data_IF_883899454323
#
_entry.id   IF_883899454323
#
_cell.length_a   1.000
_cell.length_b   1.000
_cell.length_c   1.000
_cell.angle_alpha   90.00
_cell.angle_beta   90.00
_cell.angle_gamma   90.00
#
_symmetry.space_group_name_H-M   'P 1'
#
loop_
_entity.id
_entity.type
_entity.pdbx_description
1 polymer ?
#
# COMPACT_ATOMS: atom_id res chain seq x y z
N UNK A 1 -5.73 4.57 25.39
CA UNK A 1 -6.83 4.57 24.04
C UNK A 1 -7.18 5.96 23.82
N UNK A 2 -7.27 6.99 22.64
CA UNK A 2 -7.69 8.24 22.60
C UNK A 2 -9.34 7.87 21.74
N UNK A 3 -10.18 8.60 22.13
CA UNK A 3 -11.04 9.30 21.71
C UNK A 3 -11.97 8.54 20.84
N UNK A 4 -11.35 8.83 19.63
CA UNK A 4 -11.73 8.20 18.13
C UNK A 4 -11.39 7.26 17.82
N UNK A 5 -10.34 6.46 18.72
CA UNK A 5 -9.89 4.86 18.61
C UNK A 5 -11.16 3.95 19.03
N UNK A 6 -11.59 4.20 20.43
CA UNK A 6 -12.48 3.63 21.08
C UNK A 6 -14.04 3.79 20.60
N UNK A 7 -14.32 4.47 19.58
CA UNK A 7 -15.24 4.66 19.03
C UNK A 7 -15.42 3.58 17.62
N UNK A 8 -14.23 3.85 17.37
CA UNK A 8 -13.94 2.73 16.15
C UNK A 8 -14.03 0.97 16.44
N UNK A 9 -13.24 0.81 17.73
CA UNK A 9 -13.08 -0.16 18.22
C UNK A 9 -14.92 -1.14 18.30
N UNK A 10 -15.45 0.20 18.44
CA UNK A 10 -16.99 -0.86 18.29
C UNK A 10 -17.35 -1.23 17.35
N UNK A 11 -16.56 -0.71 15.79
CA UNK A 11 -16.59 -1.55 14.53
C UNK A 11 -15.89 -2.47 14.16
N UNK A 12 -14.53 -2.79 14.98
CA UNK A 12 -13.57 -3.72 14.76
C UNK A 12 -12.99 -3.47 16.23
N UNK A 13 -13.45 -4.66 16.94
CA UNK A 13 -12.69 -4.99 18.33
C UNK A 13 -10.87 -5.01 18.14
N UNK A 14 -10.09 -5.58 17.29
CA UNK A 14 -9.37 -5.63 16.77
C UNK A 14 -8.47 -3.90 17.36
N UNK A 15 -9.17 -2.94 16.81
CA UNK A 15 -8.44 -1.95 17.36
C UNK A 15 -8.14 -1.00 18.43
N UNK A 16 -8.87 -2.04 19.16
CA UNK A 16 -9.46 -1.41 20.77
C UNK A 16 -8.77 -3.02 21.72
N UNK A 17 -8.08 -3.43 21.63
CA UNK A 17 -6.96 -4.52 21.83
C UNK A 17 -5.69 -4.85 20.81
N UNK A 18 -4.24 -4.55 21.71
CA UNK A 18 -3.55 -5.04 21.04
C UNK A 18 -3.40 -6.57 19.90
N UNK A 19 -3.83 -6.67 19.01
CA UNK A 19 -4.36 -7.50 18.04
C UNK A 19 -2.53 -7.12 17.09
N UNK A 20 -1.91 -8.86 17.03
CA UNK A 20 -0.98 -8.75 16.34
C UNK A 20 -1.09 -8.18 14.83
N UNK A 21 -1.74 -8.61 14.37
CA UNK A 21 -1.78 -7.98 12.98
C UNK A 21 -2.47 -6.91 12.56
N UNK A 22 -3.03 -6.26 13.38
CA UNK A 22 -3.49 -4.46 13.44
C UNK A 22 -2.49 -3.78 13.94
N UNK A 23 -1.57 -4.43 14.90
CA UNK A 23 -0.18 -3.43 15.74
C UNK A 23 0.27 -3.49 14.50
N UNK A 24 0.76 -4.62 13.82
CA UNK A 24 1.79 -5.26 13.01
C UNK A 24 2.05 -3.52 11.58
N UNK A 25 0.77 -3.77 11.57
CA UNK A 25 0.07 -2.93 10.32
C UNK A 25 0.05 -1.55 10.76
N UNK A 26 -0.03 -0.98 11.85
CA UNK A 26 -0.34 0.84 12.38
C UNK A 26 0.91 0.83 12.80
N UNK A 27 2.10 0.39 13.28
CA UNK A 27 3.70 0.63 13.31
C UNK A 27 4.09 1.37 12.28
N UNK A 28 4.69 0.46 11.00
CA UNK A 28 4.75 1.18 10.11
C UNK A 28 3.81 2.10 9.37
N UNK A 29 3.05 2.35 9.64
CA UNK A 29 1.28 3.16 9.23
C UNK A 29 1.97 4.97 9.80
N UNK A 30 1.70 4.59 11.16
CA UNK A 30 2.01 5.48 11.97
C UNK A 30 3.82 6.54 11.83
N UNK A 31 4.56 5.52 11.70
CA UNK A 31 6.41 5.68 12.17
C UNK A 31 6.55 5.75 10.45
N UNK A 32 6.45 5.63 9.49
CA UNK A 32 6.80 5.97 7.87
C UNK A 32 6.18 6.15 7.25
N UNK A 33 4.53 5.92 6.91
CA UNK A 33 3.58 6.49 5.94
C UNK A 33 2.76 8.01 6.43
N UNK A 34 3.13 7.91 7.80
CA UNK A 34 2.69 9.52 8.50
C UNK A 34 3.37 10.50 8.23
N UNK A 35 4.88 10.44 8.37
CA UNK A 35 5.74 11.36 8.37
C UNK A 35 6.12 11.46 6.92
N UNK A 36 5.65 10.27 6.06
CA UNK A 36 5.74 10.33 4.40
C UNK A 36 4.98 11.19 3.72
N UNK A 37 3.94 11.19 4.27
CA UNK A 37 2.45 11.92 3.64
C UNK A 37 2.78 13.33 3.65
N UNK A 38 3.51 14.04 5.13
CA UNK A 38 3.62 15.08 4.99
C UNK A 38 4.59 15.79 4.23
N UNK A 39 5.61 14.47 4.22
CA UNK A 39 7.02 15.33 3.19
C UNK A 39 6.50 15.40 1.70
N UNK A 40 5.69 14.29 1.85
CA UNK A 40 4.72 14.37 -0.02
C UNK A 40 4.17 15.48 -0.31
N UNK A 41 3.25 15.77 0.98
CA UNK A 41 2.71 17.29 0.86
C UNK A 41 3.26 18.26 0.39
N UNK A 42 4.56 18.51 1.22
CA UNK A 42 5.28 19.54 1.20
C UNK A 42 6.32 19.18 -0.60
N UNK A 43 6.22 18.01 -0.65
CA UNK A 43 6.97 17.91 -2.46
C UNK A 43 6.18 18.06 -3.25
N UNK A 44 4.48 18.27 -3.01
CA UNK A 44 3.46 18.69 -3.99
C UNK A 44 3.52 20.22 -4.33
N UNK A 45 3.61 20.98 -2.92
CA UNK A 45 3.73 22.09 -3.07
C UNK A 45 4.92 22.77 -2.93
N UNK A 46 5.99 22.51 -3.16
CA UNK A 46 6.84 22.94 -3.58
C UNK A 46 7.36 22.38 -5.42
N UNK A 47 6.30 21.27 -5.80
CA UNK A 47 6.53 20.74 -7.02
C UNK A 47 7.51 20.02 -7.57
N UNK A 48 8.19 19.35 -6.80
CA UNK A 48 9.00 18.58 -6.10
C UNK A 48 9.29 17.40 -7.53
N UNK A 49 10.49 16.79 -8.39
CA UNK A 49 9.74 15.65 -8.97
C UNK A 49 10.04 14.29 -8.36
N UNK A 50 10.73 14.58 -7.18
CA UNK A 50 11.20 13.29 -6.33
C UNK A 50 9.53 12.21 -5.58
N UNK A 51 8.65 13.45 -5.40
CA UNK A 51 7.87 13.06 -4.42
C UNK A 51 6.93 12.11 -5.40
N UNK A 52 6.87 11.95 -7.06
CA UNK A 52 6.18 10.81 -7.58
C UNK A 52 6.74 9.99 -7.43
N UNK A 53 8.07 9.43 -6.96
CA UNK A 53 8.55 8.15 -6.87
C UNK A 53 8.19 7.74 -5.33
N UNK A 54 8.34 8.14 -4.46
CA UNK A 54 8.17 8.33 -2.88
C UNK A 54 6.30 7.97 -2.88
N UNK A 55 5.51 9.11 -3.47
CA UNK A 55 3.86 8.89 -4.03
C UNK A 55 3.59 7.46 -4.21
N UNK A 56 4.27 6.71 -5.04
CA UNK A 56 3.97 5.88 -5.58
C UNK A 56 4.48 4.28 -4.63
N UNK A 57 5.51 4.48 -3.77
CA UNK A 57 5.79 4.00 -2.63
C UNK A 57 4.66 3.42 -1.70
N UNK A 58 4.31 5.56 -1.01
CA UNK A 58 3.38 5.52 -0.27
C UNK A 58 2.12 4.85 -0.44
N UNK A 59 1.91 4.90 -1.69
CA UNK A 59 0.08 4.79 -2.29
C UNK A 59 0.43 2.93 -2.37
N UNK A 60 1.25 2.26 -2.51
CA UNK A 60 1.21 0.78 -2.70
C UNK A 60 1.19 0.54 -1.06
N UNK A 61 1.94 0.67 0.02
CA UNK A 61 1.72 0.64 1.08
C UNK A 61 0.30 0.65 1.99
N UNK A 62 -0.24 1.99 1.64
CA UNK A 62 -1.78 1.95 1.75
C UNK A 62 -2.47 0.91 1.49
N UNK A 63 -2.23 0.90 0.17
CA UNK A 63 -3.55 -0.45 -0.37
C UNK A 63 -3.35 -1.80 0.26
N UNK A 64 -1.65 -2.09 0.08
CA UNK A 64 -1.26 -3.43 0.61
C UNK A 64 -1.96 -3.22 2.19
N UNK A 65 -1.88 -2.37 3.08
CA UNK A 65 -2.12 -2.52 4.67
C UNK A 65 -3.88 -2.48 4.56
N UNK A 66 -4.18 -1.88 3.51
CA UNK A 66 -6.07 -1.84 3.52
C UNK A 66 -6.50 -3.58 3.12
N UNK A 67 -5.47 -4.15 2.21
CA UNK A 67 -5.03 -5.46 2.34
C UNK A 67 -6.00 -6.44 3.59
N UNK A 68 -4.61 -5.55 4.21
CA UNK A 68 -3.53 -6.81 5.87
C UNK A 68 -4.97 -6.48 6.74
N UNK A 69 -5.76 -5.55 6.58
CA UNK A 69 -7.11 -5.04 7.24
C UNK A 69 -8.09 -5.95 7.48
N UNK A 70 -8.32 -5.89 6.19
CA UNK A 70 -9.66 -7.05 5.79
C UNK A 70 -9.21 -8.10 5.47
N UNK A 71 -8.51 -8.48 4.68
CA UNK A 71 -8.55 -9.99 3.96
C UNK A 71 -8.10 -10.92 4.79
N UNK A 72 -7.67 -10.71 6.86
CA UNK A 72 -7.93 -12.24 7.21
C UNK A 72 -9.00 -12.26 7.47
N UNK A 73 -9.71 -11.22 7.62
CA UNK A 73 -10.77 -11.37 8.28
C UNK A 73 -11.98 -11.68 7.41
N UNK A 74 -11.83 -11.74 6.18
CA UNK A 74 -12.88 -12.12 4.98
C UNK A 74 -12.82 -13.79 5.06
N UNK A 75 -11.53 -14.19 4.70
CA UNK A 75 -11.13 -15.59 5.55
C UNK A 75 -11.34 -15.99 6.76
N UNK A 76 -11.79 -15.68 7.79
CA UNK A 76 -12.31 -16.68 8.78
C UNK A 76 -13.90 -16.21 9.04
N UNK A 77 -14.25 -15.41 8.18
CA UNK A 77 -16.03 -15.25 8.38
C UNK A 77 -15.97 -13.67 9.09
N UNK A 78 -15.19 -12.96 8.84
CA UNK A 78 -16.12 -11.47 9.68
C UNK A 78 -16.24 -11.68 10.49
N UNK A 79 -15.76 -12.03 11.93
CA UNK A 79 -16.05 -12.20 12.57
C UNK A 79 -15.76 -11.08 13.55
N UNK A 80 -15.16 -10.34 13.98
CA UNK A 80 -14.57 -9.12 14.55
C UNK A 80 -14.87 -7.69 13.44
N UNK A 81 -15.77 -8.08 12.56
CA UNK A 81 -16.13 -6.86 11.72
C UNK A 81 -17.46 -6.79 11.98
N UNK A 82 -17.80 -5.44 12.83
CA UNK A 82 -19.36 -5.35 13.25
C UNK A 82 -20.15 -6.18 13.85
N UNK A 83 -19.49 -6.29 14.68
CA UNK A 83 -19.95 -7.32 16.37
C UNK A 83 -21.36 -6.88 16.74
N UNK A 84 -21.69 -5.42 16.67
CA UNK A 84 -22.70 -5.24 16.74
C UNK A 84 -24.12 -4.83 16.38
N UNK A 85 -23.83 -5.62 14.97
CA UNK A 85 -24.55 -5.39 13.57
C UNK A 85 -25.28 -4.28 13.89
N UNK A 86 -24.36 -2.94 13.64
CA UNK A 86 -24.94 -1.69 13.12
C UNK A 86 -24.94 -1.02 12.24
N UNK A 87 -25.52 -0.27 11.63
CA UNK A 87 -25.68 -0.09 10.18
C UNK A 87 -24.98 1.09 10.05
N UNK A 88 -24.18 2.00 11.02
CA UNK A 88 -23.35 3.27 11.09
C UNK A 88 -22.28 2.57 11.23
N UNK A 89 -21.69 1.53 12.02
CA UNK A 89 -20.49 0.88 12.23
C UNK A 89 -19.63 -0.12 10.77
N UNK A 90 -21.11 -0.38 10.19
CA UNK A 90 -20.70 -1.13 9.06
C UNK A 90 -20.50 -0.05 7.58
N UNK A 91 -21.52 0.88 7.43
CA UNK A 91 -21.36 1.70 6.21
C UNK A 91 -20.44 2.73 6.17
N UNK A 92 -20.59 3.42 7.43
CA UNK A 92 -19.66 4.30 7.80
C UNK A 92 -18.24 4.21 8.20
N UNK A 93 -17.89 3.70 9.06
CA UNK A 93 -16.75 3.37 9.99
C UNK A 93 -15.72 2.01 9.21
N UNK A 94 -16.71 1.13 8.57
CA UNK A 94 -15.59 0.61 8.19
C UNK A 94 -16.05 0.31 6.27
N UNK A 95 -16.64 0.54 6.12
CA UNK A 95 -16.92 1.02 3.85
C UNK A 95 -16.37 1.83 4.04
N UNK A 96 -17.11 3.05 4.38
CA UNK A 96 -16.66 4.47 3.68
C UNK A 96 -15.16 4.99 3.64
N UNK A 97 -15.06 4.83 5.13
CA UNK A 97 -13.60 4.95 5.59
C UNK A 97 -12.48 4.46 4.84
N UNK A 98 -12.76 3.08 5.02
CA UNK A 98 -11.72 2.04 4.37
C UNK A 98 -11.84 2.14 2.78
N UNK A 99 -12.96 2.26 1.78
CA UNK A 99 -12.72 2.78 0.63
C UNK A 99 -11.84 4.27 0.16
N UNK A 100 -11.59 5.36 0.98
CA UNK A 100 -10.96 6.41 1.00
C UNK A 100 -9.19 6.08 1.12
N UNK A 101 -9.35 5.49 1.85
CA UNK A 101 -8.00 4.37 2.24
C UNK A 101 -7.01 3.72 0.53
N UNK A 102 -8.08 3.18 -0.02
CA UNK A 102 -8.31 2.76 -1.55
C UNK A 102 -8.03 3.67 -2.51
N UNK A 103 -9.44 4.23 -2.55
CA UNK A 103 -9.54 5.25 -3.80
C UNK A 103 -8.37 6.37 -4.22
N UNK A 104 -8.12 6.89 -2.79
CA UNK A 104 -7.06 8.11 -2.50
C UNK A 104 -5.89 7.37 -3.36
N UNK A 105 -5.17 6.49 -2.65
CA UNK A 105 -4.43 5.88 -2.89
C UNK A 105 -3.85 5.53 -4.43
N UNK A 106 -4.92 4.93 -5.01
CA UNK A 106 -5.27 4.74 -6.83
C UNK A 106 -5.10 5.87 -6.92
N UNK A 107 -5.78 7.15 -6.89
CA UNK A 107 -5.51 7.98 -7.87
C UNK A 107 -4.26 8.73 -8.44
N UNK A 108 -3.58 8.59 -6.83
CA UNK A 108 -2.20 9.21 -6.76
C UNK A 108 -1.39 8.12 -7.49
N UNK A 109 -1.58 6.52 -7.10
CA UNK A 109 -0.52 6.20 -7.92
C UNK A 109 -0.42 6.19 -9.53
N UNK A 110 -1.64 6.37 -9.94
CA UNK A 110 -1.90 6.30 -11.27
C UNK A 110 -1.63 7.92 -11.99
N UNK A 111 -1.48 8.79 -11.14
CA UNK A 111 -1.04 10.14 -11.45
C UNK A 111 0.35 9.96 -11.35
N UNK A 112 1.11 9.41 -10.41
CA UNK A 112 2.44 9.32 -10.16
C UNK A 112 3.17 8.33 -11.34
N UNK A 113 2.36 7.91 -11.92
CA UNK A 113 3.16 6.43 -12.71
C UNK A 113 2.52 7.35 -14.38
N UNK A 114 1.66 7.95 -14.77
CA UNK A 114 1.42 8.46 -15.93
C UNK A 114 2.55 9.90 -16.21
N UNK A 115 3.06 10.44 -15.23
CA UNK A 115 3.80 11.56 -15.01
C UNK A 115 5.56 10.95 -15.15
N UNK A 116 5.50 9.93 -14.39
CA UNK A 116 6.68 9.13 -14.75
C UNK A 116 7.52 8.27 -15.95
N UNK A 117 6.19 8.02 -16.45
CA UNK A 117 6.43 7.14 -17.68
C UNK A 117 6.56 8.17 -18.94
N UNK A 118 5.65 9.67 -18.77
CA UNK A 118 5.74 10.34 -19.83
C UNK A 118 7.67 10.84 -19.61
N UNK A 119 7.88 11.27 -18.40
CA UNK A 119 9.15 11.79 -18.20
C UNK A 119 10.39 10.52 -18.59
N UNK A 120 10.10 9.21 -18.65
CA UNK A 120 10.57 8.65 -19.27
C UNK A 120 10.86 8.37 -20.53
N UNK A 121 9.10 8.65 -21.18
CA UNK A 121 9.55 8.29 -22.86
C UNK A 121 10.26 10.01 -23.63
N UNK A 122 9.93 10.85 -23.00
CA UNK A 122 10.68 12.67 -23.11
C UNK A 122 12.20 12.27 -22.58
N UNK A 123 12.70 11.27 -21.97
CA UNK A 123 14.22 11.23 -22.21
C UNK A 123 14.86 10.05 -22.59
N UNK A 124 13.74 9.02 -23.56
CA UNK A 124 14.49 8.51 -24.82
C UNK A 124 14.69 9.00 -25.70
N UNK A 125 14.07 10.33 -25.84
CA UNK A 125 13.96 11.07 -27.39
C UNK A 125 15.50 12.02 -27.16
N UNK A 126 15.63 12.54 -26.09
CA UNK A 126 16.93 13.00 -25.63
C UNK A 126 18.00 12.22 -25.15
N UNK A 127 18.06 11.40 -25.33
CA UNK A 127 18.97 10.13 -24.48
C UNK A 127 20.34 9.80 -25.31
N UNK A 128 21.89 10.40 -24.97
CA UNK A 128 22.59 9.32 -25.06
C UNK A 128 23.01 8.09 -24.96
N UNK A 129 22.83 6.95 -25.31
CA UNK A 129 23.33 5.63 -25.04
C UNK A 129 23.52 4.89 -23.53
N UNK A 130 24.47 6.04 -23.25
CA UNK A 130 25.23 5.68 -22.26
C UNK A 130 24.96 5.34 -20.85
N UNK A 131 22.94 5.52 -20.68
CA UNK A 131 22.28 5.62 -18.94
C UNK A 131 21.33 4.39 -19.69
N UNK A 132 21.26 3.53 -20.76
CA UNK A 132 20.65 2.45 -20.29
C UNK A 132 20.90 1.78 -19.59
N UNK A 133 20.33 0.55 -19.10
CA UNK A 133 21.06 -0.53 -18.67
C UNK A 133 21.88 -1.03 -19.34
N UNK A 134 23.05 -1.60 -19.27
CA UNK A 134 24.03 -2.47 -20.50
C UNK A 134 23.27 -3.88 -20.36
N UNK A 135 23.32 -4.30 -21.48
CA UNK A 135 22.96 -5.67 -21.93
C UNK A 135 23.37 -6.96 -20.37
N UNK A 136 24.10 -6.68 -19.79
CA UNK A 136 24.46 -7.24 -18.36
C UNK A 136 23.64 -7.26 -17.44
N UNK A 137 23.54 -5.73 -17.08
CA UNK A 137 22.44 -5.10 -16.23
C UNK A 137 21.29 -5.20 -16.22
N UNK A 138 20.35 -4.98 -17.47
CA UNK A 138 19.50 -6.20 -18.07
C UNK A 138 19.08 -7.67 -17.57
N UNK A 139 20.74 -8.00 -18.06
CA UNK A 139 19.99 -9.91 -17.58
C UNK A 139 20.45 -9.61 -16.24
N UNK A 140 21.15 -9.05 -15.33
CA UNK A 140 20.64 -9.17 -13.85
C UNK A 140 19.80 -8.94 -13.70
N UNK A 141 19.06 -8.04 -13.89
CA UNK A 141 17.61 -7.42 -13.41
C UNK A 141 16.53 -8.36 -13.84
N UNK A 142 16.34 -9.11 -15.22
CA UNK A 142 15.62 -10.44 -15.66
C UNK A 142 15.73 -11.49 -14.98
N UNK A 143 16.99 -12.08 -14.49
CA UNK A 143 17.47 -13.04 -13.74
C UNK A 143 16.77 -12.75 -12.48
N UNK A 144 16.65 -11.75 -11.59
CA UNK A 144 16.65 -11.51 -10.08
C UNK A 144 15.17 -11.56 -10.39
N UNK A 145 14.28 -11.10 -11.19
CA UNK A 145 13.06 -11.00 -11.75
C UNK A 145 12.03 -12.24 -11.65
N UNK A 146 12.79 -13.21 -12.74
CA UNK A 146 12.43 -14.66 -12.84
C UNK A 146 13.06 -15.37 -11.39
N UNK A 147 13.84 -15.38 -10.62
CA UNK A 147 14.22 -16.26 -9.50
C UNK A 147 12.86 -15.79 -8.21
N UNK A 148 12.36 -14.39 -8.43
CA UNK A 148 11.73 -14.20 -7.45
C UNK A 148 10.32 -14.27 -7.76
N UNK A 149 10.11 -14.31 -8.91
CA UNK A 149 8.20 -15.19 -9.57
C UNK A 149 8.46 -16.76 -9.40
N UNK A 150 10.00 -17.02 -9.82
CA UNK A 150 9.78 -18.40 -9.30
C UNK A 150 10.01 -19.05 -7.88
N UNK A 151 10.67 -17.90 -6.90
CA UNK A 151 10.14 -18.30 -5.40
C UNK A 151 8.78 -18.19 -4.93
N UNK A 152 8.22 -16.92 -5.34
CA UNK A 152 6.71 -16.82 -5.32
C UNK A 152 5.98 -18.17 -5.85
N UNK A 153 6.22 -18.54 -6.81
CA UNK A 153 5.26 -19.57 -7.21
C UNK A 153 5.75 -21.17 -6.64
N UNK A 154 6.97 -21.36 -6.37
CA UNK A 154 7.03 -22.34 -5.60
C UNK A 154 6.48 -22.12 -4.08
N UNK A 155 7.17 -21.43 -3.58
CA UNK A 155 6.55 -21.32 -2.11
C UNK A 155 4.85 -21.42 -1.69
N UNK A 156 4.26 -20.44 -3.45
CA UNK A 156 2.69 -20.68 -3.25
C UNK A 156 2.30 -22.09 -3.40
N UNK A 157 2.46 -22.85 -4.44
CA UNK A 157 2.98 -24.50 -4.42
C UNK A 157 3.04 -25.39 -2.98
N UNK A 158 4.05 -25.23 -2.87
CA UNK A 158 4.75 -26.02 -1.77
C UNK A 158 3.29 -25.49 -0.39
N UNK A 159 3.19 -24.61 -0.03
CA UNK A 159 2.34 -23.87 0.97
C UNK A 159 1.22 -24.87 1.01
N UNK A 160 0.42 -25.19 -0.20
CA UNK A 160 -0.83 -25.89 -0.45
C UNK A 160 -0.46 -27.79 -0.55
N UNK A 161 0.74 -28.02 -0.29
CA UNK A 161 0.98 -29.72 -0.47
C UNK A 161 1.03 -29.90 1.20
N UNK A 162 1.53 -28.93 2.17
CA UNK A 162 1.90 -29.29 3.51
C UNK A 162 0.91 -28.99 4.19
#
# INVERSE_FOLDING_TARGET
>A
MALPWKEYAKADPRWGRLHDCTTALEVPTALMWGPLALVLAYGTYRRRPWRHFWQVVCATGEIYGNWMTFGPEWLTGSRELNPLNSWVHKWVYLFFANVLWIVIPLILLIESYGVLMDACDRSKSHRRTDKLPGRVEMRVIWSMLAVFALVVVVFGFVKHLV
#
